data_IF_296035778174
#
_entry.id   IF_296035778174
#
_cell.length_a   1.000
_cell.length_b   1.000
_cell.length_c   1.000
_cell.angle_alpha   90.00
_cell.angle_beta   90.00
_cell.angle_gamma   90.00
#
_symmetry.space_group_name_H-M   'P 1'
#
loop_
_entity.id
_entity.type
_entity.pdbx_description
1 polymer ?
#
# COMPACT_ATOMS: atom_id res chain seq x y z
N UNK A 1 39.21 10.30 42.81
CA UNK A 1 39.78 8.90 42.23
C UNK A 1 37.77 8.63 41.34
N UNK A 2 36.86 8.82 42.28
CA UNK A 2 35.77 8.34 41.98
C UNK A 2 35.40 9.27 40.55
N UNK A 3 36.14 10.37 40.38
CA UNK A 3 35.40 11.46 39.14
C UNK A 3 36.14 10.82 37.66
N UNK A 4 36.78 10.20 37.49
CA UNK A 4 37.11 10.05 36.31
C UNK A 4 36.34 8.05 35.98
N UNK A 5 36.07 7.28 36.96
CA UNK A 5 35.24 6.49 37.11
C UNK A 5 33.64 6.44 36.79
N UNK A 6 32.93 7.93 37.59
CA UNK A 6 31.58 8.46 37.20
C UNK A 6 31.61 8.78 35.52
N UNK A 7 32.34 9.90 35.08
CA UNK A 7 32.48 10.33 33.66
C UNK A 7 32.54 8.93 32.74
N UNK A 8 33.56 8.13 32.94
CA UNK A 8 33.34 6.53 32.18
C UNK A 8 32.46 6.25 31.96
N UNK A 9 31.41 5.20 33.40
CA UNK A 9 30.25 5.27 33.32
C UNK A 9 29.54 5.51 32.42
N UNK A 10 29.33 7.04 32.70
CA UNK A 10 28.61 8.46 31.46
C UNK A 10 28.15 7.99 30.29
N UNK A 11 29.63 8.26 30.13
CA UNK A 11 30.23 7.73 28.23
C UNK A 11 29.28 6.66 27.73
N UNK A 12 29.93 5.53 28.43
CA UNK A 12 29.14 4.31 28.25
C UNK A 12 27.69 4.38 28.21
N UNK A 13 27.31 5.11 29.10
CA UNK A 13 25.68 4.75 28.97
C UNK A 13 25.18 5.84 27.86
N UNK A 14 25.68 6.86 27.63
CA UNK A 14 25.28 7.52 26.47
C UNK A 14 25.61 6.79 25.37
N UNK A 15 26.99 6.30 24.96
CA UNK A 15 27.31 5.37 23.44
C UNK A 15 26.14 4.52 23.66
N UNK A 16 25.93 3.93 24.68
CA UNK A 16 24.75 2.67 24.84
C UNK A 16 23.39 2.60 23.92
N UNK A 17 22.89 4.16 24.69
CA UNK A 17 21.88 5.12 24.23
C UNK A 17 21.68 5.43 22.48
N UNK A 18 22.76 5.79 22.49
CA UNK A 18 23.01 5.96 21.01
C UNK A 18 22.77 4.85 19.84
N UNK A 19 23.38 3.52 20.42
CA UNK A 19 23.49 2.66 19.60
C UNK A 19 21.92 2.02 19.71
N UNK A 20 21.15 1.93 20.64
CA UNK A 20 20.15 1.60 21.15
C UNK A 20 18.90 2.34 20.03
N UNK A 21 19.36 4.08 19.92
CA UNK A 21 18.78 5.09 19.14
C UNK A 21 18.67 4.47 17.62
N UNK A 22 19.77 4.00 17.47
CA UNK A 22 19.89 3.77 15.62
C UNK A 22 19.02 2.25 15.32
N UNK A 23 19.49 1.41 16.47
CA UNK A 23 18.69 0.29 16.33
C UNK A 23 17.12 0.46 16.39
N UNK A 24 16.63 1.31 16.62
CA UNK A 24 15.04 1.40 16.73
C UNK A 24 14.46 2.27 15.48
N UNK A 25 15.32 3.15 15.11
CA UNK A 25 15.15 3.89 14.20
C UNK A 25 15.67 2.86 12.60
N UNK A 26 16.37 1.98 12.71
CA UNK A 26 16.72 0.96 11.77
C UNK A 26 15.49 0.18 11.77
N UNK A 27 15.10 -0.38 13.01
CA UNK A 27 14.06 -1.02 13.07
C UNK A 27 12.29 -0.06 12.67
N UNK A 28 12.66 0.83 12.64
CA UNK A 28 11.09 1.62 12.23
C UNK A 28 11.09 1.64 10.31
N UNK A 29 12.54 1.73 9.39
CA UNK A 29 12.90 2.24 8.80
C UNK A 29 12.20 0.73 7.36
N UNK A 30 12.92 -0.62 8.14
CA UNK A 30 12.17 -1.67 7.89
C UNK A 30 10.71 -2.54 8.38
N UNK A 31 10.28 -1.35 9.27
CA UNK A 31 8.73 -2.15 9.36
C UNK A 31 8.43 -0.83 8.41
N UNK A 32 8.33 0.00 7.61
CA UNK A 32 7.76 0.81 7.03
C UNK A 32 7.90 0.85 5.08
N UNK A 33 9.14 -0.35 5.38
CA UNK A 33 9.46 -0.95 4.18
C UNK A 33 8.43 -2.04 3.57
N UNK A 34 8.50 -2.72 5.03
CA UNK A 34 7.72 -4.28 5.07
C UNK A 34 6.52 -3.73 4.54
N UNK A 35 5.88 -3.21 5.67
CA UNK A 35 4.74 -2.59 5.51
C UNK A 35 4.24 -2.27 4.23
N UNK A 36 5.12 -1.54 3.70
CA UNK A 36 4.50 -0.73 2.47
C UNK A 36 4.41 -2.10 1.27
N UNK A 37 5.39 -2.87 0.91
CA UNK A 37 5.70 -4.04 0.44
C UNK A 37 4.29 -5.13 0.24
N UNK A 38 4.11 -5.18 1.52
CA UNK A 38 2.83 -6.26 2.10
C UNK A 38 1.51 -5.43 1.30
N UNK A 39 1.47 -4.33 1.73
CA UNK A 39 0.11 -3.79 1.38
C UNK A 39 0.19 -3.66 0.36
N UNK A 40 1.13 -3.13 -0.97
CA UNK A 40 1.20 -2.76 -2.13
C UNK A 40 1.07 -4.60 -2.59
N UNK A 41 1.43 -5.78 -2.57
CA UNK A 41 1.06 -6.51 -3.13
C UNK A 41 -0.21 -7.13 -2.59
N UNK A 42 -1.06 -7.10 -1.52
CA UNK A 42 -2.18 -7.07 -0.98
C UNK A 42 -3.24 -6.39 -2.04
N UNK A 43 -3.13 -5.05 -2.29
CA UNK A 43 -3.69 -4.51 -2.94
C UNK A 43 -3.73 -5.10 -4.32
N UNK A 44 -2.64 -5.31 -5.10
CA UNK A 44 -2.49 -6.11 -6.60
C UNK A 44 -3.38 -7.55 -6.44
N UNK A 45 -2.85 -8.14 -5.31
CA UNK A 45 -3.77 -9.65 -5.75
C UNK A 45 -5.40 -9.48 -5.64
N UNK A 46 -6.37 -8.06 -4.55
CA UNK A 46 -7.59 -8.23 -5.39
C UNK A 46 -7.78 -7.15 -6.62
N UNK A 47 -6.60 -6.57 -6.57
CA UNK A 47 -7.45 -5.29 -7.63
C UNK A 47 -6.96 -6.33 -9.14
N UNK A 48 -5.99 -7.39 -9.72
CA UNK A 48 -5.99 -8.10 -10.35
C UNK A 48 -7.37 -8.96 -10.95
N UNK A 49 -8.20 -9.12 -9.88
CA UNK A 49 -9.55 -9.50 -10.00
C UNK A 49 -10.41 -8.65 -10.44
N UNK A 50 -9.95 -7.30 -11.18
CA UNK A 50 -11.20 -6.17 -11.19
C UNK A 50 -11.24 -6.27 -13.25
N UNK A 51 -11.99 -6.17 -13.34
CA UNK A 51 -11.90 -6.01 -14.97
C UNK A 51 -12.02 -4.44 -15.96
N UNK A 52 -11.34 -3.98 -15.90
CA UNK A 52 -9.89 -4.89 -16.55
C UNK A 52 -9.29 -4.80 -14.67
N UNK A 53 -7.77 -5.65 -14.76
CA UNK A 53 -7.23 -5.39 -13.92
C UNK A 53 -6.56 -4.30 -13.28
N UNK A 54 -6.25 -3.92 -12.38
CA UNK A 54 -5.41 -2.60 -11.93
C UNK A 54 -4.50 -3.20 -10.90
N UNK A 55 -3.46 -2.45 -11.05
CA UNK A 55 -2.20 -2.77 -10.65
C UNK A 55 -1.67 -1.15 -10.17
N UNK A 56 -1.19 -1.53 -8.92
CA UNK A 56 0.13 -0.59 -7.41
C UNK A 56 0.97 -0.52 -8.43
N UNK A 57 2.19 0.23 -8.96
CA UNK A 57 3.46 0.50 -8.55
C UNK A 57 3.99 0.83 -7.89
N UNK A 58 3.16 2.49 -7.41
CA UNK A 58 4.20 3.22 -6.13
C UNK A 58 3.33 3.26 -5.53
N UNK A 59 2.49 2.76 -4.47
CA UNK A 59 1.37 2.87 -3.52
C UNK A 59 1.10 4.44 -3.25
N UNK A 60 1.99 5.10 -3.15
CA UNK A 60 1.51 6.37 -2.57
C UNK A 60 1.22 7.60 -3.68
N UNK A 61 1.42 7.32 -4.93
CA UNK A 61 1.26 8.07 -6.23
C UNK A 61 -0.09 7.40 -6.79
N UNK A 62 -0.22 6.52 -6.84
CA UNK A 62 -0.66 5.31 -7.93
C UNK A 62 -2.57 5.91 -6.71
N UNK A 63 -2.55 5.78 -5.56
CA UNK A 63 -3.85 6.09 -4.51
C UNK A 63 -4.29 7.46 -4.16
N UNK A 64 -3.26 8.33 -4.38
CA UNK A 64 -3.87 9.53 -4.27
C UNK A 64 -5.24 10.40 -4.96
N UNK A 65 -5.57 10.00 -6.74
CA UNK A 65 -6.72 10.47 -6.86
C UNK A 65 -8.30 9.86 -6.18
N UNK A 66 -7.91 8.52 -5.47
CA UNK A 66 -8.78 7.93 -4.75
C UNK A 66 -9.28 6.35 -5.72
N UNK A 67 -9.21 6.75 -6.88
CA UNK A 67 -9.88 5.89 -7.88
C UNK A 67 -9.26 4.24 -7.77
N UNK A 68 -8.31 4.21 -6.97
CA UNK A 68 -7.80 2.16 -7.05
C UNK A 68 -8.49 2.40 -5.46
N UNK A 69 -8.24 3.26 -4.77
CA UNK A 69 -9.15 2.77 -3.43
C UNK A 69 -10.63 2.45 -3.32
N UNK A 70 -11.57 2.96 -4.49
CA UNK A 70 -12.55 2.90 -4.86
C UNK A 70 -12.68 1.18 -5.49
N UNK A 71 -12.00 0.97 -6.71
CA UNK A 71 -12.16 -0.47 -7.33
C UNK A 71 -11.62 -1.27 -5.92
N UNK A 72 -10.66 -1.29 -4.81
CA UNK A 72 -10.58 -2.01 -3.95
C UNK A 72 -11.48 -2.02 -3.14
N UNK A 73 -12.19 -0.71 -3.03
CA UNK A 73 -13.50 -1.45 -2.02
C UNK A 73 -14.44 -2.18 -2.62
N UNK A 74 -15.03 -1.67 -3.99
CA UNK A 74 -15.84 -2.59 -4.75
C UNK A 74 -15.27 -4.13 -4.86
N UNK A 75 -14.19 -4.23 -4.56
CA UNK A 75 -13.91 -5.81 -4.66
C UNK A 75 -13.90 -6.08 -3.52
N UNK A 76 -13.47 -5.73 -2.49
CA UNK A 76 -13.75 -6.27 -1.05
C UNK A 76 -15.20 -6.08 -0.46
N UNK A 77 -16.16 -5.70 -0.64
CA UNK A 77 -17.60 -5.63 -0.65
C UNK A 77 -17.88 -6.76 -1.87
N UNK A 78 -17.81 -6.66 -2.69
CA UNK A 78 -18.07 -7.74 -3.94
C UNK A 78 -19.43 -6.63 -4.14
N UNK A 79 -19.74 -5.96 -4.15
CA UNK A 79 -20.82 -4.99 -4.60
C UNK A 79 -19.68 -4.09 -5.72
N UNK A 80 -20.79 -3.75 -6.87
CA UNK A 80 -20.76 -2.73 -8.06
C UNK A 80 -21.68 -1.86 -7.53
N UNK A 81 -21.57 -0.62 -7.10
CA UNK A 81 -22.46 0.05 -6.96
C UNK A 81 -22.93 1.03 -8.51
N UNK A 82 -24.02 0.62 -8.91
CA UNK A 82 -24.80 0.96 -10.41
C UNK A 82 -24.42 2.19 -10.80
N UNK A 83 -24.19 3.89 -9.74
CA UNK A 83 -23.74 4.86 -10.07
C UNK A 83 -22.38 4.80 -10.39
N UNK A 84 -21.74 3.86 -10.36
CA UNK A 84 -20.09 3.97 -10.36
C UNK A 84 -19.84 3.39 -11.60
N UNK A 85 -21.10 2.64 -12.23
CA UNK A 85 -20.65 2.40 -13.68
C UNK A 85 -20.99 2.98 -15.20
N UNK A 86 -20.96 4.39 -14.72
CA UNK A 86 -21.16 5.60 -15.64
C UNK A 86 -19.96 6.64 -15.53
N UNK A 87 -18.46 5.82 -14.76
CA UNK A 87 -17.64 7.13 -14.62
C UNK A 87 -16.90 6.68 -15.79
N UNK A 88 -15.91 7.99 -16.75
CA UNK A 88 -15.32 8.30 -17.56
C UNK A 88 -14.13 7.34 -17.40
N UNK A 89 -13.75 7.41 -15.89
CA UNK A 89 -12.49 5.93 -15.91
C UNK A 89 -12.90 4.74 -16.02
N UNK A 90 -14.21 4.64 -15.92
CA UNK A 90 -14.92 2.92 -15.48
C UNK A 90 -14.73 2.87 -17.38
N UNK A 91 -15.28 3.96 -17.93
CA UNK A 91 -15.33 3.35 -19.68
C UNK A 91 -14.01 3.48 -20.23
N UNK A 92 -12.62 3.91 -19.73
CA UNK A 92 -11.60 3.55 -20.13
C UNK A 92 -11.00 2.37 -19.52
N UNK A 93 -12.06 1.75 -18.86
CA UNK A 93 -12.00 0.12 -18.02
C UNK A 93 -13.04 -1.10 -18.63
N UNK A 94 -13.56 -0.95 -20.08
CA UNK A 94 -14.28 -1.18 -20.66
C UNK A 94 -14.75 -2.51 -21.11
N UNK A 95 -15.56 -3.33 -21.48
CA UNK A 95 -15.47 -4.74 -21.06
C UNK A 95 -15.15 -5.90 -22.75
N UNK A 96 -14.75 -6.88 -22.68
CA UNK A 96 -14.56 -7.82 -24.22
C UNK A 96 -15.52 -8.62 -24.14
N UNK A 97 -16.37 -8.60 -23.31
CA UNK A 97 -17.07 -9.43 -23.22
C UNK A 97 -18.89 -9.32 -23.38
N UNK A 98 -19.13 -8.15 -23.46
CA UNK A 98 -20.53 -8.39 -23.85
C UNK A 98 -21.08 -8.00 -25.25
N UNK A 99 -20.27 -8.24 -26.46
CA UNK A 99 -20.98 -7.71 -27.55
C UNK A 99 -21.39 -9.42 -28.08
N UNK A 100 -21.80 -10.38 -27.55
CA UNK A 100 -21.93 -11.31 -27.65
C UNK A 100 -23.31 -12.49 -27.36
N UNK A 101 -24.24 -11.54 -27.59
CA UNK A 101 -25.62 -11.87 -27.55
C UNK A 101 -26.25 -11.00 -28.14
N UNK A 102 -26.08 -10.67 -29.61
CA UNK A 102 -27.38 -10.40 -30.42
C UNK A 102 -27.07 -9.77 -31.62
N UNK A 103 -26.60 -10.68 -32.67
CA UNK A 103 -27.13 -10.29 -33.79
C UNK A 103 -27.24 -12.09 -34.77
N UNK A 104 -27.95 -12.42 -35.11
CA UNK A 104 -28.54 -13.30 -36.22
C UNK A 104 -29.62 -13.78 -36.16
N UNK A 105 -30.51 -14.47 -37.73
CA UNK A 105 -31.49 -13.70 -37.92
C UNK A 105 -32.71 -14.46 -37.32
#
# INVERSE_FOLDING_TARGET
>A
MAGHEWEDWFEREEFIGQISDIRVQNLQVEREVVQKRTFTRWMNLHLEKCNPPVEVHDLFRDIQDGHILMALLEELSGYRPFYLLNRPWVSNMQPTALQRVEIGP
#
